data_IF_523320751081
#
_entry.id   IF_523320751081
#
_cell.length_a   1.000
_cell.length_b   1.000
_cell.length_c   1.000
_cell.angle_alpha   90.00
_cell.angle_beta   90.00
_cell.angle_gamma   90.00
#
_symmetry.space_group_name_H-M   'P 1'
#
loop_
_entity.id
_entity.type
_entity.pdbx_description
1 polymer ?
#
# COMPACT_ATOMS: atom_id res chain seq x y z
N UNK A 1 -61.36 80.75 3.38
CA UNK A 1 -62.85 80.61 3.13
C UNK A 1 -62.01 78.74 2.89
N UNK A 2 -62.48 78.09 4.38
CA UNK A 2 -63.61 77.67 4.84
C UNK A 2 -63.68 75.90 3.73
N UNK A 3 -63.04 75.15 4.89
CA UNK A 3 -64.42 73.89 5.43
C UNK A 3 -64.49 73.46 4.92
N UNK A 4 -64.24 72.01 4.66
CA UNK A 4 -64.85 70.96 4.80
C UNK A 4 -66.17 70.17 5.37
N UNK A 5 -66.46 69.24 4.69
CA UNK A 5 -67.19 67.97 4.80
C UNK A 5 -66.75 66.80 3.99
N UNK A 6 -66.61 65.51 4.16
CA UNK A 6 -66.74 64.70 5.11
C UNK A 6 -67.69 63.38 4.76
N UNK A 7 -67.59 62.43 4.46
CA UNK A 7 -68.07 61.18 3.44
C UNK A 7 -67.19 60.26 4.42
N UNK A 8 -67.92 59.68 4.96
CA UNK A 8 -67.86 57.99 5.37
C UNK A 8 -67.92 56.80 4.45
N UNK A 9 -67.05 56.01 4.30
CA UNK A 9 -67.39 54.64 3.74
C UNK A 9 -66.08 53.19 4.23
N UNK A 10 -66.65 52.45 5.05
CA UNK A 10 -66.29 51.25 4.95
C UNK A 10 -64.77 50.75 5.28
N UNK A 11 -64.82 50.31 6.15
CA UNK A 11 -63.58 48.86 6.42
C UNK A 11 -63.88 47.65 6.21
N UNK A 12 -63.47 46.94 5.51
CA UNK A 12 -63.55 45.61 5.55
C UNK A 12 -61.66 45.73 5.78
N UNK A 13 -61.40 44.32 6.87
CA UNK A 13 -59.78 44.21 7.07
C UNK A 13 -58.97 43.36 5.99
N UNK A 14 -57.50 44.45 5.92
CA UNK A 14 -56.67 43.40 4.99
C UNK A 14 -56.15 42.15 4.55
N UNK A 15 -55.67 41.63 3.33
CA UNK A 15 -55.41 40.40 2.91
C UNK A 15 -53.85 40.73 3.58
N UNK A 16 -53.27 39.21 3.95
CA UNK A 16 -51.74 39.61 4.47
C UNK A 16 -50.63 39.74 3.37
N UNK A 17 -49.50 40.22 3.64
CA UNK A 17 -48.78 40.48 2.62
C UNK A 17 -48.23 39.29 1.38
N UNK A 18 -47.75 39.48 0.50
CA UNK A 18 -47.04 38.61 -0.36
C UNK A 18 -45.37 38.68 0.05
N UNK A 19 -44.98 37.74 0.30
CA UNK A 19 -44.15 37.98 0.86
C UNK A 19 -42.86 37.49 -0.64
N UNK A 20 -41.95 38.06 -1.26
CA UNK A 20 -41.60 37.64 -2.04
C UNK A 20 -40.43 36.59 -1.87
N UNK A 21 -40.31 35.46 -2.86
CA UNK A 21 -39.91 34.10 -2.77
C UNK A 21 -38.36 34.51 -3.67
N UNK A 22 -37.04 34.29 -2.23
CA UNK A 22 -36.11 34.70 -2.98
C UNK A 22 -35.95 33.52 -4.34
N UNK A 23 -35.17 33.63 -5.56
CA UNK A 23 -35.20 32.84 -6.43
C UNK A 23 -33.99 31.99 -5.89
N UNK A 24 -34.43 30.47 -6.45
CA UNK A 24 -33.73 29.19 -6.01
C UNK A 24 -32.46 29.74 -7.27
N UNK A 25 -31.01 28.81 -6.28
CA UNK A 25 -29.96 29.69 -7.16
C UNK A 25 -29.87 28.98 -8.23
N UNK A 26 -30.19 29.62 -9.40
CA UNK A 26 -29.44 29.09 -10.81
C UNK A 26 -28.51 28.10 -11.05
N UNK A 27 -29.14 27.14 -11.37
CA UNK A 27 -27.95 26.47 -12.37
C UNK A 27 -26.62 25.90 -11.81
N UNK A 28 -26.31 25.32 -11.12
CA UNK A 28 -24.38 25.27 -10.85
C UNK A 28 -23.89 24.87 -12.41
N UNK A 29 -23.44 25.97 -12.87
CA UNK A 29 -22.44 25.51 -13.85
C UNK A 29 -21.52 24.02 -13.57
N UNK A 30 -21.66 23.35 -14.43
CA UNK A 30 -20.42 22.13 -13.67
C UNK A 30 -19.01 22.81 -14.08
N UNK A 31 -18.38 23.02 -13.28
CA UNK A 31 -16.43 23.60 -13.52
C UNK A 31 -16.28 22.19 -12.98
N UNK A 32 -16.32 21.08 -13.74
CA UNK A 32 -16.15 19.54 -12.98
C UNK A 32 -13.83 19.69 -13.28
N UNK A 33 -13.60 19.12 -12.55
CA UNK A 33 -12.23 18.90 -12.18
C UNK A 33 -11.92 17.94 -14.02
N UNK A 34 -10.61 18.75 -14.43
CA UNK A 34 -10.01 18.38 -15.91
C UNK A 34 -9.97 16.95 -16.06
N UNK A 35 -10.60 15.86 -15.33
CA UNK A 35 -11.37 14.56 -15.71
C UNK A 35 -12.35 14.05 -16.14
N UNK A 36 -12.97 15.01 -15.62
CA UNK A 36 -14.58 14.78 -15.20
C UNK A 36 -15.45 14.62 -16.70
N UNK A 37 -14.96 15.13 -18.09
CA UNK A 37 -14.80 15.46 -19.59
C UNK A 37 -14.15 14.55 -19.94
N UNK A 38 -13.55 13.44 -19.80
CA UNK A 38 -12.66 12.43 -20.54
C UNK A 38 -13.62 11.36 -20.72
N UNK A 39 -12.96 10.94 -22.13
CA UNK A 39 -14.12 9.70 -22.87
C UNK A 39 -13.93 8.42 -21.99
N UNK A 40 -14.87 8.10 -20.92
CA UNK A 40 -14.79 7.06 -20.41
C UNK A 40 -14.66 5.69 -21.67
N UNK A 41 -14.17 4.63 -21.42
CA UNK A 41 -14.72 3.15 -22.26
C UNK A 41 -15.40 2.19 -21.43
N UNK A 42 -16.70 2.38 -21.40
CA UNK A 42 -17.79 1.90 -20.23
C UNK A 42 -17.39 2.25 -19.19
N UNK A 43 -16.93 1.60 -17.63
CA UNK A 43 -16.28 1.87 -16.64
C UNK A 43 -15.02 2.15 -16.30
N UNK A 44 -14.30 2.46 -17.83
CA UNK A 44 -12.69 2.67 -17.55
C UNK A 44 -12.58 3.76 -17.94
N UNK A 45 -11.88 4.76 -16.93
CA UNK A 45 -10.89 5.96 -17.62
C UNK A 45 -9.46 5.67 -18.14
N UNK A 46 -9.10 5.25 -19.54
CA UNK A 46 -8.04 5.35 -20.15
C UNK A 46 -7.09 6.79 -20.97
N UNK A 47 -7.89 7.89 -20.17
CA UNK A 47 -6.62 8.79 -20.36
C UNK A 47 -6.35 9.22 -19.42
N UNK A 48 -6.90 9.05 -18.32
CA UNK A 48 -6.70 9.96 -16.90
C UNK A 48 -5.92 11.15 -16.80
N UNK A 49 -5.03 11.71 -15.90
CA UNK A 49 -4.36 12.61 -16.64
C UNK A 49 -3.94 12.67 -17.73
N UNK A 50 -3.36 12.36 -18.40
CA UNK A 50 -2.78 12.67 -19.87
C UNK A 50 -2.09 13.58 -19.88
N UNK A 51 -1.15 13.81 -21.13
CA UNK A 51 -0.07 14.67 -20.88
C UNK A 51 0.19 16.19 -20.24
N UNK A 52 -0.76 16.13 -19.41
CA UNK A 52 -1.09 17.43 -18.24
C UNK A 52 -1.37 16.78 -17.09
N UNK A 53 -0.68 16.23 -15.90
CA UNK A 53 -0.68 15.88 -15.01
C UNK A 53 -0.65 17.30 -13.66
N UNK A 54 -1.78 16.85 -12.94
CA UNK A 54 -1.71 17.97 -11.80
C UNK A 54 -0.80 18.52 -11.02
N UNK A 55 0.18 19.79 -10.98
CA UNK A 55 1.28 19.92 -10.10
C UNK A 55 0.83 19.38 -8.71
N UNK A 56 1.06 18.39 -7.68
CA UNK A 56 0.26 18.46 -6.76
C UNK A 56 1.01 19.30 -5.59
N UNK A 57 1.62 20.13 -5.79
CA UNK A 57 2.38 20.65 -4.69
C UNK A 57 2.61 20.13 -3.27
N UNK A 58 3.52 18.82 -2.91
CA UNK A 58 4.02 18.53 -1.99
C UNK A 58 4.38 19.26 -0.94
N UNK A 59 4.16 18.71 0.28
CA UNK A 59 4.94 19.38 1.71
C UNK A 59 6.44 20.19 1.52
N UNK A 60 6.47 20.87 1.79
CA UNK A 60 8.04 21.64 1.53
C UNK A 60 9.20 21.66 0.26
N UNK A 61 7.67 21.70 -0.80
CA UNK A 61 8.23 21.55 -2.34
C UNK A 61 8.71 20.19 -2.47
N UNK A 62 8.87 19.37 -1.96
CA UNK A 62 9.15 17.81 -2.50
C UNK A 62 8.99 17.51 -3.80
N UNK A 63 9.99 16.46 -4.29
CA UNK A 63 9.94 16.08 -6.01
C UNK A 63 9.00 14.92 -5.67
N UNK A 64 8.97 14.00 -5.05
CA UNK A 64 8.49 12.84 -4.34
C UNK A 64 7.70 12.72 -3.32
N UNK A 65 6.74 12.31 -2.85
CA UNK A 65 5.89 11.54 -2.09
C UNK A 65 6.10 10.16 -1.83
N UNK A 66 6.95 9.70 -0.75
CA UNK A 66 7.24 8.30 -0.16
C UNK A 66 6.41 7.37 0.24
N UNK A 67 5.65 6.67 -0.03
CA UNK A 67 4.84 5.90 0.74
C UNK A 67 5.36 4.36 0.79
N UNK A 68 5.77 3.99 2.54
CA UNK A 68 5.95 2.64 2.75
C UNK A 68 4.80 1.85 3.17
N UNK A 69 4.35 1.13 2.24
CA UNK A 69 3.17 0.22 2.79
C UNK A 69 3.79 -1.64 3.27
N UNK A 70 3.37 -1.53 4.60
CA UNK A 70 3.12 -3.30 5.01
C UNK A 70 2.01 -3.29 5.17
N UNK A 71 1.80 -4.63 4.82
CA UNK A 71 0.70 -5.68 4.16
C UNK A 71 0.83 -6.52 6.22
N UNK A 72 0.27 -6.57 6.54
CA UNK A 72 -0.28 -7.54 7.67
C UNK A 72 -1.60 -8.33 7.30
N UNK A 73 -1.10 -9.71 7.13
CA UNK A 73 -1.68 -10.70 6.64
C UNK A 73 -2.33 -11.65 7.20
N UNK A 74 -1.24 -12.04 7.79
CA UNK A 74 -0.84 -13.04 8.09
C UNK A 74 -1.69 -13.84 9.31
N UNK A 75 -2.26 -14.95 9.56
CA UNK A 75 -3.52 -15.28 10.48
C UNK A 75 -5.32 -14.90 9.32
N UNK A 76 -4.76 -13.85 8.82
CA UNK A 76 -5.94 -13.99 7.48
C UNK A 76 -6.16 -14.18 6.06
N UNK A 77 -5.01 -15.37 5.92
CA UNK A 77 -5.08 -16.02 4.37
C UNK A 77 -5.65 -17.03 4.33
N UNK A 78 -6.22 -18.22 3.18
CA UNK A 78 -6.86 -19.18 3.09
C UNK A 78 -5.89 -20.18 3.88
N UNK A 79 -7.07 -20.52 4.89
CA UNK A 79 -6.72 -21.89 5.43
C UNK A 79 -7.85 -22.95 5.70
N UNK A 80 -8.05 -23.97 5.91
CA UNK A 80 -9.19 -25.06 6.45
C UNK A 80 -9.81 -23.93 7.77
N UNK A 81 -8.63 -23.92 8.64
CA UNK A 81 -9.09 -23.53 10.35
C UNK A 81 -10.17 -22.49 10.21
N UNK A 82 -9.82 -21.55 9.12
CA UNK A 82 -10.41 -19.98 8.70
C UNK A 82 -12.30 -20.18 8.09
N UNK A 83 -12.05 -21.76 7.78
CA UNK A 83 -13.74 -22.09 7.13
C UNK A 83 -13.42 -22.01 5.75
N UNK A 84 -12.46 -21.98 5.24
CA UNK A 84 -12.42 -22.01 3.82
C UNK A 84 -12.39 -23.39 3.03
N UNK A 85 -11.92 -24.09 2.20
CA UNK A 85 -12.17 -25.09 0.81
C UNK A 85 -10.85 -25.56 1.00
N UNK A 86 -9.53 -24.35 1.00
CA UNK A 86 -8.31 -24.81 0.59
C UNK A 86 -7.50 -24.35 1.07
N UNK A 87 -5.88 -24.91 1.38
CA UNK A 87 -5.04 -24.14 2.17
C UNK A 87 -4.53 -22.58 0.81
N UNK A 88 -3.78 -22.02 1.66
CA UNK A 88 -3.12 -20.46 0.29
C UNK A 88 -1.78 -21.01 -0.05
N UNK A 89 -1.93 -20.40 -1.50
CA UNK A 89 -0.87 -21.08 -1.97
C UNK A 89 0.09 -19.52 -2.65
N UNK A 90 -0.37 -18.20 -2.53
CA UNK A 90 0.21 -16.89 -2.67
C UNK A 90 0.92 -16.64 -2.23
N UNK A 91 2.53 -15.58 -2.58
CA UNK A 91 3.14 -15.08 -1.50
C UNK A 91 3.91 -16.00 -0.40
N UNK A 92 4.58 -16.38 -0.90
CA UNK A 92 5.15 -17.59 -0.14
C UNK A 92 6.53 -18.16 -0.92
N UNK A 93 7.71 -18.50 -0.17
CA UNK A 93 8.84 -18.87 -0.58
C UNK A 93 8.52 -20.44 -1.36
N UNK A 94 7.51 -21.02 -1.64
CA UNK A 94 7.17 -22.01 -2.28
C UNK A 94 6.56 -21.77 -3.84
N UNK A 95 7.80 -21.90 -4.70
CA UNK A 95 7.17 -21.12 -6.28
C UNK A 95 6.31 -22.61 -6.68
N UNK A 96 5.22 -21.83 -7.67
CA UNK A 96 4.31 -22.80 -8.03
C UNK A 96 3.54 -23.22 -7.30
N UNK A 97 3.49 -23.09 -5.87
CA UNK A 97 2.88 -23.53 -4.70
C UNK A 97 1.38 -23.83 -5.46
N UNK A 98 0.09 -24.73 -5.43
CA UNK A 98 -1.39 -25.08 -5.45
C UNK A 98 -1.86 -25.13 -4.07
N UNK A 99 -3.13 -24.76 -4.20
CA UNK A 99 -4.15 -25.15 -3.28
C UNK A 99 -4.16 -26.15 -2.51
N UNK A 100 -4.49 -27.17 -1.46
CA UNK A 100 -4.10 -28.45 -1.28
C UNK A 100 -5.89 -28.20 -0.62
N UNK A 101 -6.47 -28.57 -1.55
CA UNK A 101 -8.15 -28.35 -1.37
C UNK A 101 -8.33 -29.97 0.15
N UNK A 102 -9.86 -29.17 0.79
CA UNK A 102 -9.38 -30.23 1.81
C UNK A 102 -8.70 -30.19 3.05
N UNK A 103 -7.53 -29.67 2.58
CA UNK A 103 -6.27 -30.21 3.77
C UNK A 103 -5.28 -28.70 3.96
N UNK A 104 -4.12 -29.48 5.11
CA UNK A 104 -3.51 -27.80 5.35
C UNK A 104 -2.04 -28.02 4.70
N UNK A 105 -1.71 -27.26 4.17
CA UNK A 105 -0.03 -27.02 3.38
C UNK A 105 0.10 -26.29 4.92
N UNK A 106 0.94 -27.29 5.90
CA UNK A 106 2.17 -27.17 6.79
C UNK A 106 2.71 -26.19 6.54
N UNK A 107 3.83 -26.18 5.33
CA UNK A 107 4.72 -25.47 5.09
C UNK A 107 4.49 -23.81 4.35
N UNK A 108 3.24 -23.97 4.20
CA UNK A 108 2.46 -22.48 4.08
C UNK A 108 2.41 -21.83 5.00
N UNK A 109 1.63 -22.51 6.02
CA UNK A 109 1.68 -22.01 7.60
C UNK A 109 2.21 -21.56 8.14
N UNK A 110 3.31 -22.04 8.17
CA UNK A 110 4.93 -22.18 8.84
C UNK A 110 5.28 -20.87 8.23
N UNK A 111 5.18 -20.66 6.78
CA UNK A 111 5.45 -19.17 6.51
C UNK A 111 4.92 -18.19 6.63
N UNK A 112 4.04 -18.04 6.57
CA UNK A 112 2.96 -16.67 7.11
C UNK A 112 2.94 -16.59 8.42
N UNK A 113 3.32 -17.99 9.27
CA UNK A 113 3.96 -17.50 10.85
C UNK A 113 4.91 -16.94 11.12
N UNK A 114 5.83 -16.94 10.09
CA UNK A 114 7.35 -16.12 10.17
C UNK A 114 7.00 -14.90 10.21
N UNK A 115 6.25 -14.15 8.95
CA UNK A 115 5.52 -13.30 9.11
C UNK A 115 4.89 -12.18 10.07
N UNK A 116 3.93 -12.54 10.85
CA UNK A 116 3.54 -12.06 12.68
C UNK A 116 4.70 -12.22 13.36
N UNK A 117 5.55 -13.55 13.32
CA UNK A 117 6.42 -13.78 14.59
C UNK A 117 7.38 -13.26 14.55
N UNK A 118 8.13 -12.72 13.41
CA UNK A 118 9.68 -12.20 13.16
C UNK A 118 9.97 -11.17 12.44
N UNK A 119 8.92 -10.99 11.19
CA UNK A 119 8.82 -10.33 10.02
C UNK A 119 8.74 -8.90 10.31
N UNK A 120 7.55 -8.76 10.80
CA UNK A 120 6.65 -7.44 11.60
C UNK A 120 7.84 -6.95 12.00
N UNK A 121 8.32 -7.66 13.18
CA UNK A 121 9.06 -6.84 14.33
C UNK A 121 10.49 -6.45 13.37
N UNK A 122 10.83 -7.31 12.62
CA UNK A 122 12.16 -6.49 12.05
C UNK A 122 11.91 -5.24 10.71
N UNK A 123 10.63 -5.27 10.16
CA UNK A 123 10.20 -4.02 9.99
C UNK A 123 9.73 -3.07 10.70
N UNK A 124 9.24 -3.13 11.67
CA UNK A 124 8.95 -2.50 12.92
C UNK A 124 10.28 -1.65 13.87
N UNK A 125 10.96 -2.69 14.14
CA UNK A 125 12.34 -2.12 14.58
C UNK A 125 13.33 -1.05 13.34
N UNK A 126 13.19 -1.02 12.24
CA UNK A 126 13.62 -0.75 10.82
C UNK A 126 12.90 0.88 10.51
N UNK A 127 11.84 0.98 10.63
CA UNK A 127 11.07 2.51 10.13
C UNK A 127 10.95 3.19 11.73
N UNK A 128 10.96 1.93 12.86
CA UNK A 128 10.56 3.09 14.31
C UNK A 128 12.60 3.66 14.64
N UNK A 129 13.21 2.94 14.09
CA UNK A 129 14.78 3.50 14.75
C UNK A 129 15.00 4.44 13.34
N UNK A 130 14.78 4.27 12.32
CA UNK A 130 14.70 5.18 11.22
C UNK A 130 13.34 7.10 11.46
N UNK A 131 12.62 6.67 12.52
CA UNK A 131 11.44 7.45 12.82
C UNK A 131 11.19 7.79 11.09
N UNK A 132 10.27 7.09 10.57
CA UNK A 132 9.61 6.87 9.26
C UNK A 132 8.11 6.65 9.45
N UNK A 133 7.55 7.67 9.18
CA UNK A 133 5.47 7.03 9.02
C UNK A 133 5.62 5.95 7.97
N UNK A 134 4.79 5.15 8.19
CA UNK A 134 4.08 4.08 7.40
C UNK A 134 2.86 3.95 7.31
N UNK A 135 2.06 3.42 6.66
CA UNK A 135 0.85 2.88 6.58
C UNK A 135 0.56 1.21 6.35
N UNK A 136 0.09 1.00 7.47
CA UNK A 136 0.06 -0.37 6.99
C UNK A 136 -1.43 -0.98 6.94
N UNK A 137 -1.34 -1.62 5.36
CA UNK A 137 -2.28 -2.78 4.97
C UNK A 137 -2.86 -3.96 5.74
N UNK A 138 -4.02 -3.96 6.84
CA UNK A 138 -4.01 -4.41 7.87
C UNK A 138 -4.99 -5.27 7.39
N UNK A 139 -5.81 -6.73 7.48
CA UNK A 139 -6.40 -7.81 7.32
C UNK A 139 -7.06 -8.51 8.70
N UNK A 140 -8.32 -7.66 8.63
CA UNK A 140 -9.47 -8.01 10.02
C UNK A 140 -9.04 -9.25 10.96
N UNK A 141 -9.41 -10.05 10.35
CA UNK A 141 -8.82 -11.51 10.84
C UNK A 141 -7.30 -11.54 11.45
N UNK A 142 -6.31 -10.85 10.77
CA UNK A 142 -5.22 -10.80 11.32
C UNK A 142 -4.72 -9.99 12.52
N UNK A 143 -5.73 -8.78 12.38
CA UNK A 143 -5.26 -8.25 13.55
C UNK A 143 -6.07 -8.48 15.10
N UNK A 144 -7.71 -9.59 14.95
CA UNK A 144 -7.91 -9.94 15.68
C UNK A 144 -6.86 -11.32 16.17
N UNK A 145 -6.31 -12.11 16.02
CA UNK A 145 -4.92 -12.83 15.91
C UNK A 145 -3.67 -12.52 16.86
N UNK A 146 -3.50 -10.82 16.70
CA UNK A 146 -2.11 -10.53 17.09
C UNK A 146 -2.72 -9.42 17.31
N UNK A 147 -2.90 -9.18 18.89
CA UNK A 147 -3.14 -8.02 19.36
C UNK A 147 -1.59 -7.05 19.91
N UNK A 148 -0.57 -8.40 20.04
CA UNK A 148 0.49 -7.49 20.51
C UNK A 148 1.11 -6.71 19.07
N UNK A 149 0.99 -6.83 17.93
CA UNK A 149 1.42 -6.14 16.66
C UNK A 149 0.44 -4.95 16.17
N UNK A 150 -0.89 -5.09 16.66
CA UNK A 150 -2.15 -4.26 16.98
C UNK A 150 -1.41 -2.97 18.07
N UNK A 151 -0.72 -3.67 19.26
CA UNK A 151 -0.16 -2.83 19.92
C UNK A 151 1.16 -1.58 19.75
N UNK A 152 2.40 -2.79 19.00
CA UNK A 152 3.36 -1.70 18.40
C UNK A 152 2.35 -0.77 17.26
N UNK A 153 2.16 -1.28 16.21
CA UNK A 153 1.58 -0.12 15.25
C UNK A 153 0.28 0.79 15.82
N UNK A 154 -0.08 0.96 17.11
CA UNK A 154 -0.57 2.29 18.06
C UNK A 154 0.56 3.00 18.50
N UNK A 155 1.56 2.61 18.99
CA UNK A 155 2.87 2.52 19.66
C UNK A 155 3.75 3.76 18.80
N UNK A 156 4.04 2.78 17.76
CA UNK A 156 4.54 4.23 16.52
C UNK A 156 3.97 5.25 15.94
N UNK A 157 2.51 5.40 16.11
CA UNK A 157 1.98 6.19 15.92
C UNK A 157 1.62 5.85 13.76
N UNK A 158 1.36 4.84 13.96
CA UNK A 158 1.39 4.39 12.36
C UNK A 158 -0.19 4.29 12.12
N UNK A 159 -0.14 4.90 10.18
CA UNK A 159 -1.67 4.70 10.54
C UNK A 159 -1.85 3.07 9.67
N UNK A 160 -3.01 2.60 10.22
CA UNK A 160 -3.56 1.39 9.91
C UNK A 160 -4.77 1.33 8.95
N UNK A 161 -4.51 1.27 7.86
CA UNK A 161 -5.89 1.34 6.42
C UNK A 161 -6.19 -0.01 7.08
N UNK A 162 -7.50 -0.12 6.17
CA UNK A 162 -8.48 -1.48 6.11
C UNK A 162 -7.65 -2.18 4.89
N UNK A 163 -7.59 -3.82 5.07
CA UNK A 163 -7.07 -4.63 3.88
C UNK A 163 -8.03 -6.01 3.83
N UNK A 164 -9.24 -5.56 4.15
CA UNK A 164 -10.63 -6.34 4.18
C UNK A 164 -10.67 -6.98 5.53
N UNK A 165 -10.93 -8.25 5.88
CA UNK A 165 -11.36 -8.71 6.65
C UNK A 165 -10.46 -10.20 6.41
N UNK A 166 -10.76 -10.65 5.13
CA UNK A 166 -10.37 -12.07 5.04
C UNK A 166 -9.12 -11.69 3.95
N UNK A 167 -7.92 -12.54 3.58
CA UNK A 167 -6.79 -12.03 2.43
C UNK A 167 -7.16 -13.07 1.25
N UNK A 168 -8.86 -13.17 0.76
CA UNK A 168 -9.59 -14.26 -0.17
C UNK A 168 -8.83 -12.99 -1.49
N UNK A 169 -9.64 -13.81 -2.66
CA UNK A 169 -9.90 -13.38 -4.16
C UNK A 169 -11.44 -13.35 -4.09
N UNK A 170 -12.04 -11.99 -3.14
CA UNK A 170 -13.39 -11.01 -3.86
C UNK A 170 -14.07 -11.07 -4.91
N UNK A 171 -13.38 -11.90 -6.50
CA UNK A 171 -14.17 -11.85 -7.31
C UNK A 171 -15.11 -12.47 -7.67
N UNK A 172 -15.77 -13.62 -6.47
CA UNK A 172 -17.09 -14.31 -6.80
C UNK A 172 -17.47 -14.39 -5.38
N UNK A 173 -17.19 -13.44 -4.51
CA UNK A 173 -17.70 -13.05 -3.12
C UNK A 173 -19.13 -12.80 -3.51
N UNK A 174 -20.13 -13.12 -2.91
CA UNK A 174 -21.98 -12.00 -3.29
C UNK A 174 -21.65 -11.09 -2.40
N UNK A 175 -22.26 -10.25 -2.68
CA UNK A 175 -22.11 -8.66 -1.95
C UNK A 175 -22.64 -8.23 -0.97
N UNK A 176 -23.69 -9.03 -0.48
CA UNK A 176 -24.01 -9.35 0.95
C UNK A 176 -23.00 -9.64 2.05
N UNK A 177 -22.43 -11.10 2.01
CA UNK A 177 -20.84 -11.67 2.69
C UNK A 177 -19.85 -10.41 2.25
N UNK A 178 -19.87 -9.88 1.28
CA UNK A 178 -18.91 -9.03 1.01
C UNK A 178 -18.94 -7.39 1.93
N UNK A 179 -20.58 -7.19 1.57
CA UNK A 179 -20.60 -5.86 3.24
C UNK A 179 -20.36 -6.46 4.59
N UNK A 180 -21.02 -7.55 5.00
CA UNK A 180 -20.53 -8.05 6.13
C UNK A 180 -18.82 -8.27 6.40
N UNK A 181 -18.03 -8.47 5.49
CA UNK A 181 -16.61 -8.08 5.56
C UNK A 181 -16.35 -6.96 5.76
N UNK A 182 -17.18 -5.42 5.09
CA UNK A 182 -16.45 -4.56 5.05
C UNK A 182 -17.06 -3.84 6.43
N UNK A 183 -18.10 -4.29 7.05
CA UNK A 183 -18.55 -3.86 8.34
C UNK A 183 -17.44 -4.48 9.52
N UNK A 184 -17.02 -6.00 9.24
CA UNK A 184 -16.70 -6.38 10.25
C UNK A 184 -14.92 -5.81 10.88
N UNK A 185 -14.49 -5.63 9.22
CA UNK A 185 -13.18 -4.97 9.78
C UNK A 185 -12.75 -3.65 9.84
N UNK A 186 -14.28 -2.72 9.94
CA UNK A 186 -13.90 -1.60 10.68
C UNK A 186 -14.17 -1.98 11.95
N UNK A 187 -15.19 -2.29 12.48
CA UNK A 187 -15.54 -3.12 13.91
C UNK A 187 -14.02 -3.35 14.32
N UNK A 188 -13.47 -4.27 13.68
CA UNK A 188 -11.91 -4.75 14.67
C UNK A 188 -11.24 -3.62 14.42
N UNK A 189 -10.85 -2.75 13.61
CA UNK A 189 -9.86 -1.54 13.65
C UNK A 189 -10.45 -0.64 15.04
N UNK A 190 -11.83 -0.10 15.18
CA UNK A 190 -12.42 0.41 15.91
C UNK A 190 -11.86 -0.34 17.24
N UNK A 191 -12.16 -1.50 17.75
CA UNK A 191 -11.65 -1.88 19.15
C UNK A 191 -10.46 -2.38 19.44
N UNK A 192 -10.00 -2.92 18.36
CA UNK A 192 -8.17 -2.90 18.63
C UNK A 192 -7.60 -1.99 18.69
N UNK A 193 -7.64 -0.98 17.81
CA UNK A 193 -6.85 0.29 17.42
C UNK A 193 -6.81 1.21 18.04
N UNK A 194 -8.34 1.54 18.88
CA UNK A 194 -9.44 2.52 18.53
C UNK A 194 -9.87 3.84 18.02
N UNK A 195 -9.49 3.99 16.09
CA UNK A 195 -9.61 4.22 15.35
C UNK A 195 -10.71 3.11 14.56
N UNK A 196 -11.63 3.73 13.65
CA UNK A 196 -11.87 3.52 12.58
C UNK A 196 -10.85 3.14 11.20
N UNK A 197 -10.85 2.79 10.30
CA UNK A 197 -10.23 2.93 8.95
C UNK A 197 -10.04 3.74 8.46
N UNK A 198 -9.40 4.74 7.61
CA UNK A 198 -9.57 5.84 6.60
C UNK A 198 -9.36 5.57 5.40
N UNK A 199 -8.37 4.75 5.53
CA UNK A 199 -7.75 3.93 4.17
C UNK A 199 -8.33 2.22 3.60
N UNK A 200 -8.94 2.03 2.55
CA UNK A 200 -9.26 1.30 2.14
C UNK A 200 -7.94 0.46 0.75
N UNK A 201 -8.25 -0.99 1.17
CA UNK A 201 -7.32 -1.96 0.02
C UNK A 201 -8.21 -3.41 -0.25
N UNK A 202 -8.56 -3.77 -1.08
CA UNK A 202 -9.12 -5.28 -1.21
C UNK A 202 -7.74 -6.08 -1.54
N UNK A 203 -6.92 -5.49 -2.51
CA UNK A 203 -6.24 -5.66 -3.67
C UNK A 203 -6.40 -6.88 -4.53
N UNK A 204 -7.33 -7.42 -4.05
CA UNK A 204 -8.15 -8.87 -5.07
C UNK A 204 -9.67 -8.77 -5.12
N UNK A 205 -10.28 -7.61 -5.60
CA UNK A 205 -11.34 -6.97 -5.15
C UNK A 205 -12.61 -7.61 -6.38
N UNK A 206 -14.03 -7.46 -6.01
CA UNK A 206 -14.74 -7.83 -6.76
C UNK A 206 -15.43 -6.59 -7.62
N UNK A 207 -16.38 -6.58 -8.55
CA UNK A 207 -16.72 -5.43 -9.15
C UNK A 207 -17.64 -4.87 -8.56
N UNK A 208 -17.93 -4.77 -7.19
CA UNK A 208 -18.98 -4.41 -6.06
C UNK A 208 -17.97 -3.53 -5.06
N UNK A 209 -16.39 -4.42 -5.04
CA UNK A 209 -15.79 -4.06 -3.74
C UNK A 209 -15.71 -2.20 -3.61
N UNK A 210 -15.39 -1.57 -4.28
CA UNK A 210 -15.17 -0.13 -4.42
C UNK A 210 -16.50 0.78 -4.39
N UNK A 211 -17.57 0.20 -5.16
CA UNK A 211 -19.17 0.66 -5.05
C UNK A 211 -19.22 0.46 -3.40
N UNK A 212 -19.04 -0.68 -2.62
CA UNK A 212 -19.35 -0.70 -1.04
C UNK A 212 -18.60 -0.12 -0.55
N UNK A 213 -17.23 0.45 -0.65
CA UNK A 213 -16.45 1.10 0.60
C UNK A 213 -16.70 2.74 -0.05
N UNK A 214 -17.62 2.79 -0.91
CA UNK A 214 -17.59 4.44 -1.50
C UNK A 214 -19.12 4.53 -0.81
N UNK A 215 -20.21 3.32 -0.51
CA UNK A 215 -21.51 3.47 -0.06
C UNK A 215 -21.23 3.48 1.60
N UNK A 216 -20.49 2.23 2.30
CA UNK A 216 -20.46 2.95 3.77
C UNK A 216 -19.80 4.09 4.22
N UNK A 217 -19.29 5.26 3.30
CA UNK A 217 -19.06 6.62 3.18
C UNK A 217 -18.19 7.32 4.74
N UNK A 218 -17.45 6.65 5.25
CA UNK A 218 -16.40 6.76 5.60
C UNK A 218 -15.04 6.72 5.88
N UNK A 219 -14.67 6.59 4.43
CA UNK A 219 -13.15 6.57 3.67
C UNK A 219 -12.88 7.25 3.45
N UNK A 220 -11.60 8.15 3.50
CA UNK A 220 -11.08 9.16 2.89
C UNK A 220 -10.83 8.63 1.52
N UNK A 221 -10.43 7.59 1.01
CA UNK A 221 -9.60 7.23 0.05
C UNK A 221 -9.57 5.62 -0.17
N UNK A 222 -9.35 5.22 -1.09
CA UNK A 222 -9.47 3.80 -1.21
C UNK A 222 -7.74 3.80 -2.25
N UNK A 223 -7.19 2.30 -2.57
CA UNK A 223 -6.21 2.24 -3.43
C UNK A 223 -5.76 0.69 -4.36
N UNK A 224 -7.50 0.40 -4.39
CA UNK A 224 -7.69 -0.74 -5.54
C UNK A 224 -7.50 0.13 -6.72
N UNK A 225 -6.73 0.38 -7.44
CA UNK A 225 -6.13 0.53 -8.49
C UNK A 225 -4.46 1.20 -8.57
N UNK A 226 -4.21 0.94 -10.01
CA UNK A 226 -2.92 0.51 -10.30
C UNK A 226 -2.38 1.47 -11.27
N UNK A 227 -3.02 2.43 -11.36
CA UNK A 227 -3.35 3.10 -13.00
C UNK A 227 -2.40 4.40 -13.24
N UNK A 228 -2.03 5.10 -12.30
CA UNK A 228 -1.78 6.45 -12.36
C UNK A 228 -0.65 6.92 -11.04
N UNK A 229 0.50 7.92 -11.46
CA UNK A 229 1.55 7.96 -10.76
C UNK A 229 1.21 9.22 -9.20
N UNK A 230 -0.16 9.41 -9.56
CA UNK A 230 -0.71 10.71 -8.46
C UNK A 230 -2.26 10.21 -8.38
N UNK A 231 -2.83 10.60 -6.89
CA UNK A 231 -4.26 10.05 -6.58
C UNK A 231 -4.89 11.08 -7.41
N UNK A 232 -6.38 10.31 -7.33
CA UNK A 232 -7.16 10.89 -8.17
C UNK A 232 -8.58 10.76 -8.00
N UNK A 233 -9.30 11.77 -8.23
CA UNK A 233 -11.04 11.65 -7.72
C UNK A 233 -11.78 10.51 -8.69
N UNK A 234 -12.05 9.92 -8.44
CA UNK A 234 -13.73 9.08 -8.92
C UNK A 234 -14.75 9.62 -8.27
N UNK A 235 -15.94 9.59 -9.81
CA UNK A 235 -16.95 10.56 -9.62
C UNK A 235 -18.55 9.06 -9.90
N UNK A 236 -17.65 8.16 -9.91
CA UNK A 236 -18.20 6.87 -10.01
C UNK A 236 -18.89 6.29 -8.86
N UNK A 237 -20.73 5.75 -8.69
CA UNK A 237 -21.04 5.60 -7.29
C UNK A 237 -21.18 6.68 -6.45
N UNK A 238 -22.06 6.40 -5.41
CA UNK A 238 -22.60 8.38 -4.61
C UNK A 238 -23.40 8.96 -4.86
N UNK A 239 -23.90 8.65 -5.72
CA UNK A 239 -24.70 9.54 -6.55
C UNK A 239 -23.67 10.71 -7.30
N UNK A 240 -22.44 10.62 -7.59
CA UNK A 240 -21.49 11.49 -8.41
C UNK A 240 -20.80 12.36 -6.96
N UNK A 241 -20.90 11.91 -6.17
CA UNK A 241 -19.99 12.36 -4.66
C UNK A 241 -18.44 11.95 -5.19
N UNK A 242 -16.96 12.91 -5.28
CA UNK A 242 -16.20 12.69 -5.18
C UNK A 242 -15.47 11.39 -4.00
N UNK A 243 -14.75 10.54 -4.51
CA UNK A 243 -13.86 9.88 -3.84
C UNK A 243 -12.78 9.87 -4.37
N UNK A 244 -11.23 9.58 -3.50
CA UNK A 244 -10.48 9.85 -3.54
C UNK A 244 -10.02 8.08 -3.86
N UNK A 245 -9.39 7.86 -4.68
CA UNK A 245 -8.10 7.13 -5.28
C UNK A 245 -6.47 7.58 -5.38
N UNK A 246 -5.80 6.54 -4.09
CA UNK A 246 -4.73 6.79 -4.32
C UNK A 246 -3.76 5.42 -4.81
N UNK A 247 -3.21 5.50 -5.91
CA UNK A 247 -3.12 4.57 -6.61
C UNK A 247 -2.10 3.45 -6.01
N UNK A 248 -2.11 2.04 -5.68
CA UNK A 248 -1.06 1.07 -5.14
C UNK A 248 -0.22 0.90 -6.45
N UNK A 249 1.23 -0.12 -5.50
CA UNK A 249 1.77 -0.84 -6.60
C UNK A 249 1.70 -2.64 -6.42
N UNK A 250 1.82 -3.06 -7.79
CA UNK A 250 2.70 -4.67 -7.92
C UNK A 250 3.87 -4.33 -8.49
N UNK A 251 4.53 -3.31 -8.76
CA UNK A 251 6.13 -3.69 -9.52
C UNK A 251 6.79 -3.20 -7.90
N UNK A 252 6.90 -1.59 -7.50
CA UNK A 252 7.82 -1.78 -6.14
C UNK A 252 7.31 -2.07 -5.45
N UNK A 253 7.53 -3.50 -5.26
CA UNK A 253 6.42 -4.48 -3.94
C UNK A 253 7.55 -5.77 -4.20
N UNK A 254 7.72 -6.03 -3.27
CA UNK A 254 8.60 -7.34 -2.07
C UNK A 254 7.52 -8.78 -2.78
N UNK A 255 6.60 -8.63 -3.11
CA UNK A 255 5.62 -9.66 -3.92
C UNK A 255 6.18 -10.72 -4.59
N UNK A 256 7.02 -9.65 -5.37
CA UNK A 256 8.01 -10.10 -6.92
C UNK A 256 8.91 -10.97 -6.55
N UNK A 257 9.62 -11.35 -4.72
CA UNK A 257 10.43 -12.22 -4.96
C UNK A 257 9.66 -13.41 -5.09
N UNK A 258 8.46 -13.40 -5.15
CA UNK A 258 7.83 -15.09 -4.78
C UNK A 258 7.25 -15.84 -6.32
N UNK A 259 6.87 -14.22 -6.85
CA UNK A 259 6.20 -14.40 -8.47
C UNK A 259 7.67 -14.24 -9.64
N UNK A 260 8.59 -14.87 -9.47
CA UNK A 260 9.49 -14.85 -10.44
C UNK A 260 10.03 -13.60 -11.01
N UNK A 261 10.19 -12.63 -9.87
CA UNK A 261 10.65 -11.04 -10.37
C UNK A 261 11.81 -11.04 -9.58
N UNK A 262 11.96 -10.91 -8.73
CA UNK A 262 13.66 -10.58 -7.62
C UNK A 262 14.20 -11.99 -7.78
N UNK A 263 14.91 -12.02 -8.00
CA UNK A 263 15.72 -13.26 -7.49
C UNK A 263 17.17 -13.20 -6.59
N UNK A 264 17.65 -11.66 -6.67
CA UNK A 264 18.23 -11.60 -5.42
C UNK A 264 17.74 -10.83 -4.85
N UNK A 265 18.17 -10.29 -3.24
CA UNK A 265 18.03 -9.28 -2.46
C UNK A 265 18.13 -7.65 -2.64
N UNK A 266 19.29 -7.73 -3.48
CA UNK A 266 20.04 -6.34 -3.99
C UNK A 266 19.38 -6.12 -5.33
N UNK A 267 18.12 -7.06 -6.27
CA UNK A 267 17.78 -6.51 -7.33
C UNK A 267 16.52 -5.57 -7.23
N UNK A 268 15.89 -6.27 -5.63
CA UNK A 268 14.67 -4.89 -5.31
C UNK A 268 15.48 -3.73 -4.57
N UNK A 269 16.13 -3.45 -4.05
CA UNK A 269 16.55 -2.38 -3.36
C UNK A 269 17.10 -1.32 -5.05
N UNK A 270 17.75 -2.15 -5.77
CA UNK A 270 18.16 -0.94 -6.80
C UNK A 270 16.86 -0.56 -7.60
N UNK A 271 15.94 -1.53 -7.60
CA UNK A 271 14.95 -1.41 -8.65
C UNK A 271 14.23 -0.02 -7.98
N UNK A 272 14.05 -0.12 -6.43
CA UNK A 272 13.26 1.34 -5.54
C UNK A 272 14.21 1.81 -5.69
N UNK A 273 15.53 2.03 -5.95
CA UNK A 273 16.80 3.67 -6.01
C UNK A 273 16.48 3.94 -7.31
N UNK A 274 16.57 3.06 -8.57
CA UNK A 274 16.07 3.66 -9.60
C UNK A 274 15.11 4.13 -10.06
N UNK A 275 13.64 3.52 -9.66
CA UNK A 275 12.64 4.23 -9.42
C UNK A 275 12.70 5.88 -8.62
N UNK A 276 12.91 5.91 -7.59
CA UNK A 276 12.67 6.76 -6.68
C UNK A 276 14.21 8.13 -7.54
N UNK A 277 15.22 7.50 -7.91
CA UNK A 277 16.00 8.51 -9.11
C UNK A 277 15.03 9.54 -10.22
N UNK A 278 14.62 8.46 -10.61
CA UNK A 278 13.77 8.91 -11.66
C UNK A 278 12.71 9.48 -11.20
N UNK A 279 11.80 9.45 -10.09
CA UNK A 279 10.96 10.20 -9.72
C UNK A 279 11.06 11.72 -9.30
N UNK A 280 12.21 11.77 -8.30
CA UNK A 280 13.23 12.86 -8.13
C UNK A 280 13.50 13.97 -8.92
N UNK A 281 13.98 13.05 -10.67
CA UNK A 281 14.40 14.29 -11.19
C UNK A 281 13.12 14.57 -12.10
N UNK A 282 12.28 13.76 -12.45
CA UNK A 282 10.96 14.19 -13.23
C UNK A 282 10.12 15.13 -12.15
N UNK A 283 10.29 15.19 -10.94
CA UNK A 283 9.66 16.52 -9.73
C UNK A 283 10.72 17.46 -9.78
N UNK A 284 11.88 17.46 -9.72
CA UNK A 284 12.68 18.71 -10.09
C UNK A 284 12.43 19.15 -11.54
N UNK A 285 12.38 18.42 -12.63
CA UNK A 285 11.64 19.16 -13.88
C UNK A 285 9.83 19.36 -13.90
N UNK A 286 9.62 20.15 -12.74
CA UNK A 286 8.38 20.31 -12.74
C UNK A 286 7.64 19.37 -12.76
N UNK A 287 7.17 17.56 -12.60
CA UNK A 287 6.31 17.43 -12.89
C UNK A 287 6.28 15.94 -11.52
N UNK A 288 6.40 17.25 -10.00
CA UNK A 288 6.50 15.89 -8.83
C UNK A 288 5.15 14.55 -8.72
N UNK A 289 5.42 13.88 -8.31
CA UNK A 289 4.37 12.58 -8.15
C UNK A 289 4.77 11.55 -6.63
N UNK A 290 3.49 11.07 -6.51
CA UNK A 290 4.35 9.83 -5.40
C UNK A 290 5.04 8.51 -5.68
N UNK A 291 5.46 7.63 -5.05
CA UNK A 291 5.87 6.55 -5.19
C UNK A 291 5.24 5.42 -3.80
N UNK A 292 5.17 4.45 -3.97
CA UNK A 292 5.12 3.53 -2.81
C UNK A 292 6.12 2.27 -2.85
N UNK A 293 6.18 1.63 -1.83
CA UNK A 293 7.08 0.58 -1.64
C UNK A 293 6.04 -0.36 -0.87
N UNK A 294 5.32 -1.05 -1.66
CA UNK A 294 4.88 -2.38 -1.19
C UNK A 294 5.61 -3.64 -0.11
N UNK A 295 5.43 -3.98 1.17
CA UNK A 295 6.47 -4.42 1.59
C UNK A 295 5.29 -5.96 2.65
N UNK A 296 5.77 -7.08 2.71
CA UNK A 296 4.93 -8.21 3.53
C UNK A 296 5.53 -8.62 4.62
N UNK A 297 5.31 -9.02 5.28
CA UNK A 297 5.87 -9.30 6.89
C UNK A 297 6.39 -11.01 6.76
N UNK A 298 5.70 -11.87 6.32
CA UNK A 298 6.38 -13.07 5.34
C UNK A 298 7.95 -13.06 4.60
N UNK A 299 7.48 -12.07 3.78
CA UNK A 299 8.68 -11.82 3.00
C UNK A 299 9.68 -11.42 3.53
N UNK A 300 9.99 -10.78 4.58
CA UNK A 300 10.63 -9.77 5.00
C UNK A 300 12.05 -10.69 6.13
N UNK A 301 12.28 -11.40 5.07
CA UNK A 301 13.66 -12.45 5.53
C UNK A 301 14.73 -11.10 5.49
N UNK A 302 15.99 -11.99 6.76
CA UNK A 302 16.98 -11.03 7.49
C UNK A 302 17.53 -10.00 5.79
N UNK A 303 18.00 -10.94 4.48
CA UNK A 303 18.77 -10.19 3.62
C UNK A 303 17.58 -9.39 2.73
N UNK A 304 16.26 -9.35 2.63
CA UNK A 304 15.95 -8.60 2.30
C UNK A 304 15.62 -7.58 2.53
N UNK A 305 15.42 -7.48 4.21
CA UNK A 305 15.38 -6.49 5.28
C UNK A 305 16.66 -5.51 5.31
N UNK A 306 18.02 -6.21 4.38
CA UNK A 306 19.39 -5.89 4.96
C UNK A 306 19.30 -5.02 3.16
N UNK A 307 19.07 -5.22 2.53
CA UNK A 307 18.36 -4.58 1.06
C UNK A 307 17.46 -3.86 0.97
N UNK A 308 16.57 -3.94 2.05
CA UNK A 308 15.92 -2.32 2.44
C UNK A 308 16.31 -1.54 2.73
N UNK A 309 16.50 -1.87 3.49
CA UNK A 309 17.71 -0.58 4.71
C UNK A 309 18.77 -0.10 3.49
N UNK A 310 19.10 -0.69 3.04
CA UNK A 310 20.06 0.41 1.70
C UNK A 310 19.29 0.86 0.61
N UNK A 311 18.30 0.91 0.76
CA UNK A 311 16.98 1.64 -0.20
C UNK A 311 16.35 3.03 1.10
N UNK A 312 16.30 2.36 2.01
CA UNK A 312 15.59 3.50 3.15
C UNK A 312 16.44 4.36 3.22
N UNK A 313 18.23 4.47 3.29
CA UNK A 313 18.97 5.29 3.72
C UNK A 313 19.36 5.91 2.49
N UNK A 314 19.02 5.53 1.14
CA UNK A 314 19.12 5.87 0.22
C UNK A 314 17.64 7.35 -0.49
N UNK A 315 16.74 7.13 0.50
CA UNK A 315 15.50 8.01 -0.02
C UNK A 315 15.75 9.45 1.30
N UNK A 316 16.46 8.62 2.50
CA UNK A 316 16.72 9.69 3.27
C UNK A 316 17.64 10.51 2.32
N UNK A 317 18.74 9.95 1.81
CA UNK A 317 19.76 10.80 1.52
C UNK A 317 19.61 11.91 0.36
N UNK A 318 17.63 12.24 0.15
CA UNK A 318 17.48 13.47 -0.75
C UNK A 318 17.05 14.68 -0.14
N UNK A 319 16.88 13.83 0.83
CA UNK A 319 16.39 14.96 2.08
C UNK A 319 14.54 15.82 2.02
N UNK A 320 14.73 16.84 1.69
CA UNK A 320 13.51 17.71 1.46
C UNK A 320 13.12 17.53 0.38
N UNK A 321 13.95 16.76 -1.21
CA UNK A 321 12.65 16.19 -2.12
C UNK A 321 12.27 15.33 -2.37
N UNK A 322 12.40 14.31 -1.06
CA UNK A 322 11.51 13.37 -0.85
C UNK A 322 10.39 13.61 0.16
N UNK A 323 9.57 13.18 0.43
CA UNK A 323 8.50 13.90 1.65
C UNK A 323 8.19 12.09 1.96
N UNK A 324 8.60 11.48 2.93
CA UNK A 324 8.26 10.34 3.63
C UNK A 324 6.74 10.54 4.43
N UNK A 325 6.02 9.77 3.81
CA UNK A 325 4.47 10.19 4.20
C UNK A 325 3.46 8.81 4.46
N UNK A 326 2.52 9.03 5.47
CA UNK A 326 1.29 7.97 5.44
C UNK A 326 0.61 7.78 3.84
N UNK A 327 -0.59 7.14 3.92
CA UNK A 327 -1.33 7.63 2.92
C UNK A 327 -2.08 8.52 2.75
N UNK A 328 -2.77 8.51 4.09
CA UNK A 328 -3.90 9.36 5.02
C UNK A 328 -3.19 10.23 4.84
N UNK A 329 -1.78 11.04 5.30
CA UNK A 329 -1.37 12.00 4.86
C UNK A 329 -1.55 12.92 3.41
N UNK A 330 -1.24 11.67 2.08
CA UNK A 330 -1.68 12.15 1.34
C UNK A 330 -2.96 12.71 1.10
N UNK A 331 -3.77 11.73 1.20
CA UNK A 331 -4.96 11.84 1.22
C UNK A 331 -5.65 12.76 1.91
N UNK A 332 -5.07 13.62 3.25
CA UNK A 332 -5.42 14.37 3.20
C UNK A 332 -5.16 16.53 2.67
N UNK A 333 -3.83 16.15 2.04
CA UNK A 333 -2.99 17.02 1.33
C UNK A 333 -4.03 16.96 -0.09
N UNK A 334 -4.75 16.38 -0.66
CA UNK A 334 -5.29 16.46 -1.86
C UNK A 334 -6.65 16.64 -1.13
N UNK A 335 -7.34 16.21 -0.07
CA UNK A 335 -8.41 17.05 0.34
C UNK A 335 -8.40 18.47 0.69
N UNK A 336 -6.81 19.27 1.06
CA UNK A 336 -6.84 21.02 1.24
C UNK A 336 -6.52 21.44 -0.59
N UNK A 337 -5.81 20.61 -1.26
CA UNK A 337 -4.90 21.45 -2.58
C UNK A 337 -6.11 21.30 -3.56
N UNK A 338 -6.68 19.78 -3.87
CA UNK A 338 -7.09 19.72 -5.34
C UNK A 338 -8.20 18.98 -5.07
N UNK A 339 -9.16 19.62 -4.59
CA UNK A 339 -11.01 19.64 -4.07
C UNK A 339 -11.00 19.44 -5.42
N UNK A 340 -12.22 18.89 -6.32
CA UNK A 340 -12.79 19.25 -7.40
C UNK A 340 -13.87 20.34 -7.28
N UNK A 341 -14.06 20.81 -7.98
CA UNK A 341 -14.59 21.90 -7.51
C UNK A 341 -16.35 21.77 -8.74
N UNK A 342 -17.23 22.06 -8.70
CA UNK A 342 -18.73 22.31 -9.28
C UNK A 342 -19.27 21.22 -9.12
N UNK A 343 -19.15 20.16 -7.97
CA UNK A 343 -19.71 19.07 -7.89
C UNK A 343 -19.36 18.58 -6.41
N UNK A 344 -20.39 17.97 -6.37
CA UNK A 344 -20.71 17.56 -4.55
C UNK A 344 -19.69 17.72 -3.67
N UNK A 345 -19.75 18.04 -2.45
CA UNK A 345 -18.55 17.53 -1.63
C UNK A 345 -18.61 16.74 -1.46
N UNK A 346 -16.68 15.80 -1.14
CA UNK A 346 -16.32 14.11 -0.87
C UNK A 346 -16.98 13.92 0.59
N UNK A 347 -16.92 12.47 0.26
CA UNK A 347 -17.28 12.05 1.51
C UNK A 347 -16.16 11.91 2.77
N UNK A 348 -16.53 13.43 3.80
CA UNK A 348 -15.57 13.29 4.52
C UNK A 348 -16.24 12.82 6.03
N UNK A 349 -15.32 11.99 6.77
CA UNK A 349 -16.08 11.15 8.01
C UNK A 349 -16.24 12.31 9.02
N UNK A 350 -17.37 12.12 9.77
CA UNK A 350 -17.91 13.13 10.50
C UNK A 350 -16.65 13.73 11.89
N UNK A 351 -15.31 12.47 12.09
CA UNK A 351 -14.48 13.24 12.92
C UNK A 351 -13.46 14.41 12.20
N UNK A 352 -13.30 14.19 10.57
CA UNK A 352 -12.77 15.12 9.90
C UNK A 352 -12.95 16.70 10.15
N UNK A 353 -14.03 16.65 10.83
CA UNK A 353 -14.54 18.27 10.60
C UNK A 353 -14.12 19.16 12.29
N UNK A 354 -13.24 18.51 13.05
CA UNK A 354 -12.72 18.61 14.39
C UNK A 354 -11.21 19.09 14.22
N UNK A 355 -10.73 18.40 13.24
CA UNK A 355 -9.25 17.97 13.53
C UNK A 355 -7.90 18.73 12.67
N UNK A 356 -8.15 20.33 12.08
CA UNK A 356 -7.29 20.64 11.46
C UNK A 356 -7.38 22.29 11.57
N UNK A 357 -7.33 22.97 12.48
CA UNK A 357 -7.02 24.53 12.76
C UNK A 357 -6.98 24.57 14.54
N UNK A 358 -5.44 24.49 14.65
CA UNK A 358 -4.13 24.70 15.43
C UNK A 358 -3.19 24.30 15.17
N UNK A 359 -2.01 24.44 16.04
CA UNK A 359 -0.96 24.00 15.91
C UNK A 359 0.81 23.60 15.08
N UNK A 360 0.48 24.22 13.90
CA UNK A 360 1.88 24.35 13.64
C UNK A 360 2.43 26.11 13.08
N UNK A 361 2.13 26.46 14.14
CA UNK A 361 2.74 27.82 14.41
C UNK A 361 3.14 28.29 15.39
N UNK A 362 4.79 28.09 16.14
CA UNK A 362 4.82 28.76 17.59
C UNK A 362 5.68 27.85 18.45
N UNK A 363 7.07 27.68 18.63
CA UNK A 363 8.16 26.88 19.36
C UNK A 363 9.49 26.84 19.44
N UNK A 364 9.94 27.76 19.25
CA UNK A 364 11.40 27.87 18.48
C UNK A 364 11.06 29.07 20.25
N UNK A 365 12.02 28.93 21.88
CA UNK A 365 11.71 29.99 22.80
C UNK A 365 12.16 28.49 24.27
N UNK A 366 13.33 28.70 24.20
CA UNK A 366 14.36 28.54 25.70
C UNK A 366 13.54 28.99 26.53
N UNK A 367 13.78 29.11 27.70
CA UNK A 367 14.84 28.12 28.74
C UNK A 367 14.40 27.55 29.96
N UNK A 368 14.53 26.12 30.75
CA UNK A 368 15.44 26.44 31.73
C UNK A 368 14.46 25.82 33.52
N UNK A 369 14.98 24.98 34.17
CA UNK A 369 14.83 24.67 35.05
C UNK A 369 13.91 23.07 35.07
N UNK A 370 14.03 22.02 36.06
CA UNK A 370 14.59 21.83 37.18
C UNK A 370 13.56 21.06 38.33
N UNK A 371 14.58 20.13 39.17
CA UNK A 371 13.99 18.63 40.20
C UNK A 371 13.39 17.76 39.03
N UNK A 372 13.21 16.52 39.75
CA UNK A 372 13.90 16.52 41.08
C UNK A 372 13.26 15.25 41.64
N UNK A 373 13.85 13.97 40.89
CA UNK A 373 12.84 12.59 42.09
C UNK A 373 13.64 11.50 41.20
N UNK A 374 14.07 10.41 41.74
CA UNK A 374 14.55 9.08 41.49
C UNK A 374 13.88 8.08 42.14
N UNK A 375 13.57 7.31 41.76
CA UNK A 375 12.60 5.98 41.82
C UNK A 375 12.77 5.00 42.51
N UNK A 376 11.18 4.53 43.17
CA UNK A 376 11.14 3.56 43.48
C UNK A 376 10.30 1.92 42.87
N UNK A 377 10.75 0.91 43.25
CA UNK A 377 10.68 -0.43 41.83
C UNK A 377 9.64 -1.16 42.00
N UNK A 378 10.07 -1.61 40.24
CA UNK A 378 8.75 -3.29 40.18
C UNK A 378 9.45 -4.26 40.87
N UNK A 379 8.03 -5.31 41.37
CA UNK A 379 8.01 -6.49 41.77
C UNK A 379 8.40 -7.34 40.82
N UNK A 380 9.16 -8.36 41.57
CA UNK A 380 9.99 -9.22 40.28
C UNK A 380 9.07 -10.72 40.76
N UNK A 381 8.96 -11.46 39.81
CA UNK A 381 8.51 -12.65 39.56
C UNK A 381 9.52 -13.92 39.80
N UNK A 382 9.20 -15.27 40.52
CA UNK A 382 10.08 -16.01 41.08
C UNK A 382 10.60 -17.37 39.95
N UNK A 383 11.80 -17.15 39.31
CA UNK A 383 12.11 -18.02 38.35
C UNK A 383 12.13 -19.96 39.11
N UNK A 384 10.71 -20.71 38.15
CA UNK A 384 11.04 -21.56 38.67
C UNK A 384 12.12 -22.17 38.06
N UNK A 385 13.03 -23.54 38.84
CA UNK A 385 14.15 -24.23 37.88
C UNK A 385 13.86 -25.65 37.81
N UNK A 386 13.21 -25.97 36.71
CA UNK A 386 13.32 -27.60 36.64
C UNK A 386 14.23 -28.15 35.62
N UNK A 387 14.57 -29.32 36.08
CA UNK A 387 16.12 -29.28 35.40
C UNK A 387 15.44 -30.61 34.03
N UNK A 388 16.55 -30.92 33.57
CA UNK A 388 17.13 -31.92 32.47
C UNK A 388 16.33 -33.07 32.16
N UNK A 389 15.54 -33.32 30.94
CA UNK A 389 15.08 -34.89 31.42
C UNK A 389 15.66 -35.21 29.80
N UNK A 390 16.67 -35.82 29.62
CA UNK A 390 17.30 -36.49 28.77
C UNK A 390 16.96 -38.01 28.20
N UNK A 391 16.62 -37.73 26.47
CA UNK A 391 16.29 -38.82 26.45
C UNK A 391 17.37 -39.15 24.87
N UNK A 392 17.77 -40.38 24.59
CA UNK A 392 18.40 -40.33 23.59
C UNK A 392 18.18 -41.83 22.81
N UNK A 393 18.04 -41.60 21.61
CA UNK A 393 17.36 -42.69 20.81
C UNK A 393 16.37 -42.77 19.99
N UNK A 394 16.69 -42.50 18.61
CA UNK A 394 17.89 -43.64 17.62
C UNK A 394 17.76 -44.22 16.28
N UNK A 395 18.58 -43.66 15.53
CA UNK A 395 18.58 -43.80 14.06
C UNK A 395 18.61 -44.82 13.64
N UNK A 396 17.05 -45.35 13.14
CA UNK A 396 16.67 -46.46 12.66
C UNK A 396 16.50 -46.10 10.93
N UNK A 397 17.70 -45.99 10.57
CA UNK A 397 17.67 -46.57 8.71
C UNK A 397 16.90 -47.73 8.69
N UNK A 398 16.06 -47.65 7.79
CA UNK A 398 15.32 -48.89 7.00
C UNK A 398 15.36 -48.90 5.13
N UNK A 399 16.55 -49.42 4.85
CA UNK A 399 16.66 -49.80 3.60
C UNK A 399 16.35 -50.60 2.63
N UNK A 400 15.61 -50.79 1.33
CA UNK A 400 14.89 -52.03 1.12
C UNK A 400 13.16 -52.19 0.35
N UNK A 401 12.53 -51.96 -0.71
CA UNK A 401 13.66 -52.79 -1.67
C UNK A 401 12.82 -52.51 -3.11
N UNK A 402 13.14 -53.02 -4.00
CA UNK A 402 12.67 -53.07 -5.18
C UNK A 402 11.79 -53.86 -5.26
N UNK A 403 10.47 -53.63 -6.26
CA UNK A 403 9.74 -54.26 -6.22
C UNK A 403 8.48 -53.47 -7.28
N UNK A 404 8.70 -53.25 -8.72
CA UNK A 404 8.08 -53.82 -10.28
C UNK A 404 6.89 -53.03 -10.26
N UNK A 405 6.78 -52.07 -11.65
CA UNK A 405 5.37 -52.15 -12.43
C UNK A 405 4.60 -53.41 -12.83
N UNK A 406 3.14 -52.79 -13.18
CA UNK A 406 3.20 -53.50 -14.44
C UNK A 406 2.45 -51.97 -15.64
N UNK A 407 2.89 -51.65 -16.70
CA UNK A 407 2.17 -50.96 -17.91
C UNK A 407 1.87 -52.50 -18.91
N UNK A 408 -0.04 -51.77 -18.91
CA UNK A 408 -0.57 -52.25 -20.02
C UNK A 408 -1.22 -50.82 -20.92
N UNK A 409 -1.26 -50.67 -22.08
CA UNK A 409 -1.87 -51.43 -23.25
C UNK A 409 -2.63 -50.62 -23.93
N UNK A 410 -1.82 -49.86 -25.26
CA UNK A 410 -3.18 -49.53 -26.04
C UNK A 410 -3.52 -49.84 -26.77
N UNK A 411 -4.77 -49.28 -27.18
CA UNK A 411 -5.51 -48.96 -28.67
C UNK A 411 -6.43 -47.65 -28.03
N UNK A 412 -5.89 -46.39 -29.04
CA UNK A 412 -6.34 -46.45 -30.45
C UNK A 412 -7.38 -46.60 -31.07
N UNK A 413 -7.73 -45.25 -31.80
CA UNK A 413 -6.98 -43.69 -32.23
C UNK A 413 -8.01 -43.73 -33.32
N UNK A 414 -7.95 -42.18 -33.59
CA UNK A 414 -8.11 -41.87 -35.27
C UNK A 414 -6.79 -40.52 -35.27
N UNK A 415 -6.59 -39.96 -36.77
CA UNK A 415 -5.96 -38.83 -36.94
C UNK A 415 -6.57 -38.09 -37.85
N UNK A 416 -6.14 -36.54 -37.93
CA UNK A 416 -6.05 -35.99 -38.69
C UNK A 416 -5.12 -34.64 -38.74
N UNK A 417 -4.35 -34.66 -39.94
CA UNK A 417 -2.92 -33.87 -40.48
C UNK A 417 -2.80 -32.93 -41.28
N UNK A 418 -2.44 -32.06 -41.05
CA UNK A 418 -1.84 -31.18 -41.74
C UNK A 418 -0.66 -30.01 -41.17
N UNK A 419 0.85 -30.90 -41.48
CA UNK A 419 2.17 -30.52 -42.41
C UNK A 419 2.06 -28.94 -42.95
N UNK A 420 2.87 -28.21 -42.34
CA UNK A 420 3.65 -27.35 -43.27
C UNK A 420 5.30 -27.65 -43.13
N UNK A 421 5.95 -27.16 -44.17
CA UNK A 421 7.82 -26.87 -43.82
C UNK A 421 8.26 -25.96 -43.46
N UNK A 422 9.59 -26.37 -43.09
CA UNK A 422 10.39 -25.23 -43.31
C UNK A 422 11.63 -25.71 -44.22
N UNK A 423 12.00 -24.18 -45.31
CA UNK A 423 12.63 -24.51 -46.35
C UNK A 423 13.61 -23.35 -45.44
N UNK A 424 15.33 -23.98 -45.71
CA UNK A 424 16.68 -23.34 -45.73
C UNK A 424 16.82 -22.78 -46.61
N UNK A 425 17.73 -21.54 -46.34
CA UNK A 425 18.70 -21.40 -47.23
C UNK A 425 19.49 -19.92 -47.18
N UNK A 426 21.09 -20.06 -46.54
CA UNK A 426 22.05 -19.88 -46.52
C UNK A 426 22.21 -17.92 -46.71
N UNK A 427 23.14 -17.92 -45.74
CA UNK A 427 24.59 -17.32 -46.49
C UNK A 427 25.74 -18.08 -45.43
N UNK A 428 26.91 -18.38 -46.13
CA UNK A 428 27.72 -19.10 -45.42
C UNK A 428 29.43 -18.84 -44.97
N UNK A 429 29.59 -19.44 -44.32
CA UNK A 429 31.03 -19.39 -44.28
C UNK A 429 32.07 -17.95 -43.89
N UNK A 430 33.11 -18.00 -43.32
CA UNK A 430 33.85 -19.16 -41.46
C UNK A 430 35.08 -18.25 -41.64
N UNK A 431 35.36 -18.72 -40.14
CA UNK A 431 36.28 -18.06 -39.86
C UNK A 431 36.67 -18.44 -38.35
N UNK A 432 36.82 -19.44 -38.08
CA UNK A 432 37.68 -20.99 -36.99
C UNK A 432 38.77 -20.35 -36.87
N UNK A 433 39.33 -20.63 -35.77
CA UNK A 433 39.53 -21.73 -34.95
C UNK A 433 40.66 -20.89 -33.56
N UNK A 434 40.28 -21.80 -32.56
CA UNK A 434 41.34 -22.42 -31.68
C UNK A 434 42.40 -21.08 -30.44
N UNK A 435 41.50 -21.19 -29.51
CA UNK A 435 42.16 -21.48 -28.03
C UNK A 435 43.43 -22.24 -27.55
N UNK A 436 44.25 -21.74 -27.03
CA UNK A 436 44.15 -22.88 -25.52
C UNK A 436 44.71 -21.96 -24.41
N UNK A 437 44.37 -22.12 -23.24
CA UNK A 437 45.08 -22.58 -21.87
C UNK A 437 46.45 -21.62 -21.10
N UNK A 438 45.94 -20.98 -19.79
CA UNK A 438 46.82 -21.18 -18.63
C UNK A 438 48.01 -20.43 -18.30
N UNK A 439 48.00 -20.02 -16.85
CA UNK A 439 48.66 -20.26 -15.74
C UNK A 439 49.36 -18.70 -14.90
N UNK A 440 49.27 -19.00 -13.81
CA UNK A 440 50.14 -18.31 -12.90
C UNK A 440 50.48 -16.49 -13.51
N UNK A 441 50.91 -16.07 -12.27
CA UNK A 441 50.65 -15.62 -10.83
C UNK A 441 51.30 -14.54 -10.05
N UNK A 442 50.74 -13.56 -9.04
CA UNK A 442 51.51 -12.58 -8.45
C UNK A 442 51.94 -11.43 -9.48
N UNK A 443 51.83 -9.88 -8.77
CA UNK A 443 52.30 -9.90 -7.46
C UNK A 443 51.86 -8.38 -7.10
N UNK A 444 51.84 -7.54 -5.46
CA UNK A 444 52.61 -6.48 -5.17
C UNK A 444 52.27 -5.16 -5.69
N UNK A 445 51.25 -4.38 -4.94
CA UNK A 445 51.27 -2.55 -4.53
C UNK A 445 50.54 -2.13 -5.47
N UNK A 446 50.76 -0.85 -5.47
CA UNK A 446 50.83 0.03 -3.86
C UNK A 446 50.26 1.32 -3.59
N UNK A 447 49.83 1.60 -2.12
CA UNK A 447 49.14 2.34 -1.83
C UNK A 447 49.89 4.40 -1.72
N UNK A 448 48.47 4.98 -2.01
CA UNK A 448 49.17 6.31 -1.58
C UNK A 448 47.87 7.04 -0.80
N UNK A 449 48.11 7.70 0.46
CA UNK A 449 47.41 9.02 0.90
C UNK A 449 47.77 10.53 0.36
N UNK A 450 46.69 11.34 0.36
CA UNK A 450 46.60 12.66 0.96
C UNK A 450 47.73 13.53 -0.13
N UNK A 451 47.52 14.63 -0.39
CA UNK A 451 46.37 15.84 -0.34
C UNK A 451 47.17 16.62 -0.90
N UNK A 452 46.39 18.34 -1.34
CA UNK A 452 44.97 18.99 -0.33
C UNK A 452 44.23 20.10 -1.55
N UNK A 453 43.39 20.43 -0.56
CA UNK A 453 43.03 21.85 -0.56
C UNK A 453 42.97 22.65 -1.89
N UNK A 454 42.18 23.17 -2.26
CA UNK A 454 42.03 24.65 -3.84
C UNK A 454 42.73 26.22 -2.59
N UNK A 455 43.33 27.43 -3.51
CA UNK A 455 41.71 28.02 -4.34
C UNK A 455 41.73 28.56 -5.10
N UNK A 456 40.32 29.31 -5.61
CA UNK A 456 40.23 30.18 -6.57
C UNK A 456 40.60 30.90 -7.76
N UNK A 457 40.05 31.33 -9.08
CA UNK A 457 40.99 32.09 -9.82
C UNK A 457 40.59 31.75 -10.93
N UNK A 458 39.01 32.69 -11.25
CA UNK A 458 38.78 33.39 -12.74
C UNK A 458 38.93 32.59 -14.23
N UNK A 459 37.97 32.83 -15.00
CA UNK A 459 37.50 32.96 -16.48
C UNK A 459 38.80 32.28 -17.42
N UNK A 460 38.05 31.66 -18.31
CA UNK A 460 37.99 32.01 -19.78
C UNK A 460 36.50 31.35 -20.57
#
# INVERSE_FOLDING_TARGET
>A
MMEESGDLLSMASPAPATTEATPAPSSFAKVGHENDGKSKYGFRDVVGYGKRPVVPHWPNKAKVALNFVINYEEGGERCILHGDDASEHLLSDIPGATPEVGGRNLNMESMYDYGSRVGFWRLHRLFTAKKLPVTVFAVGMALERNIEACGAMKEADWEVSSHGYRWIDHSKIDEKTEREYLAKTIEIHQNLLGKRPFGFYQGKPSENTRRLVIEEGGFLYDSDSYADDLPYWTMDYAEGRPHLIIPYTLTENDMKFTNGGWSADEDFANHLKETLRFLVEEGRAGQPKMMTVGLHCRLSRPGRIAALEKFVDFAKSYGRDVWVCTREQVANHWYENHLPRGVGNPIKPSSFAQGTASSFLGGLGQVGGGYGGGPDPVPAYPTGNTSYGSNSGGYGSNSGGYGSRPSYGSSGGNASSSSFSNPASKFSYLGNLTAPRDSSAEDKSNSIKAAAQVPDGDII
#
